data_IF_160211489779
#
_entry.id   IF_160211489779
#
_cell.length_a   1.000
_cell.length_b   1.000
_cell.length_c   1.000
_cell.angle_alpha   90.00
_cell.angle_beta   90.00
_cell.angle_gamma   90.00
#
_symmetry.space_group_name_H-M   'P 1'
#
loop_
_entity.id
_entity.type
_entity.pdbx_description
1 polymer ?
#
# COMPACT_ATOMS: atom_id res chain seq x y z
N UNK A 1 -51.60 53.27 -6.01
CA UNK A 1 -50.65 51.95 -5.24
C UNK A 1 -51.18 50.25 -5.44
N UNK A 2 -50.36 50.02 -5.21
CA UNK A 2 -50.39 48.47 -6.30
C UNK A 2 -51.14 47.40 -6.14
N UNK A 3 -52.11 46.73 -7.35
CA UNK A 3 -52.54 45.87 -7.39
C UNK A 3 -51.25 44.64 -7.27
N UNK A 4 -50.76 43.61 -6.64
CA UNK A 4 -50.45 42.63 -6.59
C UNK A 4 -50.38 41.18 -5.49
N UNK A 5 -51.81 41.42 -4.94
CA UNK A 5 -52.06 39.91 -3.96
C UNK A 5 -51.97 38.76 -5.28
N UNK A 6 -51.98 37.77 -5.20
CA UNK A 6 -51.35 36.93 -6.36
C UNK A 6 -49.92 36.44 -6.76
N UNK A 7 -48.88 36.08 -5.69
CA UNK A 7 -48.02 35.16 -6.10
C UNK A 7 -47.50 34.39 -4.68
N UNK A 8 -48.11 34.36 -3.63
CA UNK A 8 -47.61 33.59 -2.97
C UNK A 8 -47.57 32.18 -2.60
N UNK A 9 -48.45 31.25 -3.01
CA UNK A 9 -48.79 29.94 -3.30
C UNK A 9 -48.27 28.19 -4.10
N UNK A 10 -46.93 29.36 -4.47
CA UNK A 10 -46.34 27.90 -5.37
C UNK A 10 -44.88 27.68 -5.48
N UNK A 11 -44.09 28.55 -4.26
CA UNK A 11 -42.42 27.76 -4.12
C UNK A 11 -42.45 26.93 -2.91
N UNK A 12 -43.23 26.02 -2.72
CA UNK A 12 -42.86 25.49 -1.41
C UNK A 12 -42.99 23.88 -1.71
N UNK A 13 -43.24 23.35 -2.75
CA UNK A 13 -42.96 21.41 -3.20
C UNK A 13 -42.37 21.44 -4.18
N UNK A 14 -41.91 20.66 -4.23
CA UNK A 14 -40.44 20.67 -5.11
C UNK A 14 -38.60 21.24 -4.96
N UNK A 15 -38.81 21.05 -3.54
CA UNK A 15 -37.03 20.92 -2.66
C UNK A 15 -36.93 19.74 -1.82
N UNK A 16 -37.14 18.74 -1.96
CA UNK A 16 -37.80 17.38 -1.45
C UNK A 16 -37.07 15.78 -2.14
N UNK A 17 -36.55 16.30 -3.21
CA UNK A 17 -36.60 14.85 -3.96
C UNK A 17 -34.62 15.01 -4.96
N UNK A 18 -33.84 15.76 -4.16
CA UNK A 18 -32.35 14.87 -4.85
C UNK A 18 -31.42 15.57 -3.79
N UNK A 19 -31.73 14.86 -2.54
CA UNK A 19 -30.57 13.92 -2.05
C UNK A 19 -30.40 12.53 -2.23
N UNK A 20 -29.81 12.81 -3.60
CA UNK A 20 -29.11 11.82 -3.85
C UNK A 20 -27.66 11.57 -3.39
N UNK A 21 -27.77 10.50 -2.53
CA UNK A 21 -26.60 10.35 -1.64
C UNK A 21 -25.39 9.79 -2.54
N UNK A 22 -24.25 10.70 -2.63
CA UNK A 22 -23.41 10.36 -3.27
C UNK A 22 -22.58 9.92 -2.17
N UNK A 23 -22.76 8.28 -2.16
CA UNK A 23 -21.92 7.22 -1.72
C UNK A 23 -21.13 7.48 -2.14
N UNK A 24 -19.51 8.48 -1.40
CA UNK A 24 -18.03 8.13 -1.91
C UNK A 24 -17.65 6.47 -1.58
N UNK A 25 -17.90 6.28 -2.59
CA UNK A 25 -17.00 4.91 -2.24
C UNK A 25 -15.47 5.30 -2.03
N UNK A 26 -15.16 4.56 -1.21
CA UNK A 26 -13.89 4.65 -0.31
C UNK A 26 -12.91 4.73 -1.59
N UNK A 27 -12.16 5.45 -1.47
CA UNK A 27 -11.05 5.41 -2.65
C UNK A 27 -10.47 3.72 -2.20
N UNK A 28 -10.50 2.95 -3.11
CA UNK A 28 -9.69 1.50 -3.23
C UNK A 28 -8.51 1.75 -2.83
N UNK A 29 -7.45 0.88 -1.87
CA UNK A 29 -6.38 0.60 -1.95
C UNK A 29 -5.90 0.27 -3.42
N UNK A 30 -4.84 1.50 -4.25
CA UNK A 30 -4.45 1.22 -5.46
C UNK A 30 -3.03 -0.02 -5.93
N UNK A 31 -3.47 -0.84 -5.21
CA UNK A 31 -3.04 -1.59 -5.65
C UNK A 31 -3.54 -2.77 -6.77
N UNK A 32 -2.78 -2.14 -8.19
CA UNK A 32 -3.46 -2.50 -9.28
C UNK A 32 -4.37 -4.05 -8.76
N UNK A 33 -5.74 -4.05 -9.12
CA UNK A 33 -6.44 -5.28 -9.60
C UNK A 33 -5.51 -6.32 -10.28
N UNK A 34 -5.52 -8.11 -9.77
CA UNK A 34 -4.43 -8.91 -10.40
C UNK A 34 -4.68 -8.81 -11.44
N UNK A 35 -4.35 -8.35 -13.00
CA UNK A 35 -5.32 -8.21 -14.18
C UNK A 35 -4.71 -9.87 -14.68
N UNK A 36 -5.53 -9.74 -15.51
CA UNK A 36 -5.90 -11.52 -16.24
C UNK A 36 -4.17 -11.56 -17.00
N UNK A 37 -3.86 -12.52 -17.09
CA UNK A 37 -2.32 -12.97 -17.89
C UNK A 37 -2.73 -13.99 -18.82
N UNK A 38 -2.83 -13.61 -19.69
CA UNK A 38 -3.01 -14.59 -21.30
C UNK A 38 -2.15 -14.59 -21.95
N UNK A 39 -1.61 -15.28 -23.42
CA UNK A 39 -1.42 -15.58 -24.54
C UNK A 39 -2.08 -14.49 -25.57
N UNK A 40 -1.46 -13.16 -25.37
CA UNK A 40 -2.37 -12.15 -26.40
C UNK A 40 -1.66 -11.49 -27.77
N UNK A 41 -1.26 -10.22 -28.47
CA UNK A 41 -1.00 -9.72 -29.04
C UNK A 41 -1.04 -7.96 -28.70
N UNK A 42 -0.44 -7.52 -28.25
CA UNK A 42 0.90 -7.56 -28.10
C UNK A 42 1.14 -8.27 -26.88
N UNK A 43 2.11 -9.31 -26.86
CA UNK A 43 2.12 -10.09 -25.52
C UNK A 43 2.42 -9.42 -24.30
N UNK A 44 1.72 -9.79 -23.56
CA UNK A 44 2.02 -8.99 -22.02
C UNK A 44 3.03 -9.04 -21.49
N UNK A 45 3.30 -8.12 -20.82
CA UNK A 45 4.93 -7.78 -20.06
C UNK A 45 4.46 -7.47 -18.75
N UNK A 46 5.66 -7.69 -18.02
CA UNK A 46 5.58 -7.02 -16.53
C UNK A 46 6.20 -7.76 -15.35
N UNK A 47 6.10 -7.34 -14.14
CA UNK A 47 6.81 -8.04 -13.10
C UNK A 47 5.89 -8.85 -12.77
N UNK A 48 4.19 -8.94 -12.51
CA UNK A 48 3.12 -9.97 -12.51
C UNK A 48 3.93 -11.05 -13.32
N UNK A 49 3.79 -11.10 -14.55
CA UNK A 49 4.30 -12.59 -15.77
C UNK A 49 5.58 -12.94 -15.37
N UNK A 50 6.49 -12.03 -14.45
CA UNK A 50 8.07 -12.78 -14.25
C UNK A 50 7.63 -13.20 -12.59
N UNK A 51 6.83 -12.61 -11.69
CA UNK A 51 6.30 -13.54 -10.64
C UNK A 51 5.45 -14.79 -11.01
N UNK A 52 4.40 -14.82 -11.61
CA UNK A 52 3.81 -16.42 -11.87
C UNK A 52 5.09 -17.57 -12.77
N UNK A 53 5.71 -16.94 -13.55
CA UNK A 53 7.21 -17.73 -14.23
C UNK A 53 8.10 -18.36 -13.32
N UNK A 54 8.11 -17.31 -12.19
CA UNK A 54 8.99 -17.55 -11.20
C UNK A 54 8.21 -19.01 -10.46
N UNK A 55 6.58 -18.77 -9.88
CA UNK A 55 6.25 -19.15 -9.38
C UNK A 55 5.87 -20.77 -10.03
N UNK A 56 5.38 -20.90 -11.02
CA UNK A 56 5.67 -21.86 -12.19
C UNK A 56 6.86 -22.77 -12.73
N UNK A 57 7.87 -21.88 -12.41
CA UNK A 57 9.22 -22.43 -12.43
C UNK A 57 9.45 -23.52 -11.38
N UNK A 58 9.42 -22.98 -10.23
CA UNK A 58 9.26 -23.27 -8.60
C UNK A 58 8.53 -24.77 -8.35
N UNK A 59 7.28 -24.92 -8.87
CA UNK A 59 6.76 -25.81 -8.89
C UNK A 59 6.37 -27.07 -10.01
N UNK A 60 8.16 -26.41 -10.71
CA UNK A 60 8.17 -27.66 -12.24
C UNK A 60 7.17 -27.30 -13.57
N UNK A 61 6.63 -26.58 -13.38
CA UNK A 61 5.98 -26.32 -14.80
C UNK A 61 6.15 -25.58 -15.57
N UNK A 62 7.30 -24.72 -15.42
CA UNK A 62 7.97 -23.97 -16.19
C UNK A 62 9.24 -24.23 -16.13
N UNK A 63 9.79 -24.41 -17.61
CA UNK A 63 11.88 -24.35 -18.02
C UNK A 63 11.72 -23.33 -18.53
N UNK A 64 11.29 -22.79 -19.27
CA UNK A 64 11.68 -21.28 -19.60
C UNK A 64 12.79 -20.57 -18.39
N UNK A 65 12.78 -18.93 -19.40
CA UNK A 65 13.28 -18.10 -18.71
C UNK A 65 12.37 -17.31 -18.19
N UNK A 66 12.85 -16.59 -16.73
CA UNK A 66 12.15 -16.06 -15.91
C UNK A 66 12.41 -14.64 -16.98
N UNK A 67 11.52 -14.06 -17.98
CA UNK A 67 11.79 -12.84 -18.39
C UNK A 67 10.91 -11.98 -18.36
N UNK A 68 9.57 -12.09 -17.97
CA UNK A 68 8.86 -11.40 -17.81
C UNK A 68 7.50 -10.99 -18.93
N UNK A 69 7.84 -11.79 -19.98
CA UNK A 69 7.20 -12.02 -21.56
C UNK A 69 6.07 -12.91 -21.54
N UNK A 70 4.60 -13.25 -21.18
CA UNK A 70 4.01 -14.29 -21.53
C UNK A 70 3.74 -14.59 -22.86
N UNK A 71 5.03 -15.37 -23.05
CA UNK A 71 4.63 -15.91 -24.31
C UNK A 71 4.22 -17.65 -24.29
N UNK A 72 3.93 -18.11 -25.56
CA UNK A 72 3.85 -19.53 -25.76
C UNK A 72 3.97 -20.45 -24.72
N UNK A 73 5.35 -20.49 -24.36
CA UNK A 73 5.78 -21.23 -23.51
C UNK A 73 4.97 -20.99 -21.88
N UNK A 74 4.97 -19.27 -21.35
CA UNK A 74 4.15 -19.32 -20.49
C UNK A 74 2.80 -19.51 -20.13
N UNK A 75 2.26 -19.64 -21.53
CA UNK A 75 0.81 -20.10 -21.51
C UNK A 75 1.01 -21.59 -21.19
N UNK A 76 1.53 -22.82 -22.11
CA UNK A 76 1.86 -23.75 -22.37
C UNK A 76 1.76 -24.73 -20.54
N UNK A 77 2.82 -23.62 -19.82
CA UNK A 77 2.88 -24.07 -18.33
C UNK A 77 1.77 -23.76 -17.28
N UNK A 78 1.26 -22.65 -18.05
CA UNK A 78 -0.22 -22.63 -17.15
C UNK A 78 -1.09 -23.19 -17.51
N UNK A 79 -1.22 -24.08 -18.45
CA UNK A 79 -2.23 -24.97 -19.05
C UNK A 79 -1.61 -26.12 -18.14
N UNK A 80 -0.31 -26.54 -18.15
CA UNK A 80 -0.15 -28.03 -17.69
C UNK A 80 -0.17 -27.74 -16.10
N UNK A 81 0.04 -26.67 -15.18
CA UNK A 81 -0.47 -26.03 -13.92
C UNK A 81 -1.95 -26.14 -13.90
N UNK A 82 -3.16 -25.76 -14.60
CA UNK A 82 -4.35 -26.24 -14.84
C UNK A 82 -4.89 -27.36 -14.70
N UNK A 83 -4.30 -28.28 -15.76
CA UNK A 83 -4.74 -29.37 -15.99
C UNK A 83 -4.39 -30.24 -14.62
N UNK A 84 -3.41 -30.16 -13.90
CA UNK A 84 -2.87 -30.78 -12.45
C UNK A 84 -3.73 -30.56 -11.44
N UNK A 85 -4.26 -28.89 -11.59
CA UNK A 85 -5.60 -28.66 -10.51
C UNK A 85 -6.45 -29.22 -10.05
N UNK A 86 -7.18 -29.29 -11.64
CA UNK A 86 -8.35 -30.27 -12.34
C UNK A 86 -9.14 -28.37 -12.51
N UNK A 87 -8.30 -27.49 -13.09
CA UNK A 87 -9.31 -26.37 -13.74
C UNK A 87 -9.14 -26.76 -15.04
N UNK A 88 -9.79 -26.13 -16.09
CA UNK A 88 -9.79 -25.74 -17.63
C UNK A 88 -8.12 -25.49 -18.01
N UNK A 89 -7.68 -26.35 -18.88
CA UNK A 89 -6.73 -25.68 -19.03
C UNK A 89 -6.37 -25.39 -20.56
N UNK A 90 -6.97 -23.50 -20.26
CA UNK A 90 -6.83 -22.28 -21.31
C UNK A 90 -5.90 -21.79 -21.32
N UNK A 91 -5.27 -22.12 -20.24
CA UNK A 91 -3.87 -21.22 -20.28
C UNK A 91 -4.10 -19.63 -20.03
N UNK A 92 -4.75 -19.35 -19.10
CA UNK A 92 -5.51 -18.20 -18.92
C UNK A 92 -5.35 -17.81 -17.13
N UNK A 93 -3.69 -17.15 -16.72
CA UNK A 93 -3.65 -16.70 -15.68
C UNK A 93 -4.90 -15.83 -14.67
N UNK A 94 -5.78 -16.21 -14.59
CA UNK A 94 -7.23 -15.71 -13.93
C UNK A 94 -6.92 -15.92 -12.53
N UNK A 95 -8.26 -15.26 -11.47
CA UNK A 95 -8.44 -15.29 -10.28
C UNK A 95 -8.48 -17.12 -9.88
N UNK A 96 -9.17 -17.84 -10.33
CA UNK A 96 -9.31 -19.33 -10.19
C UNK A 96 -7.98 -19.85 -10.32
N UNK A 97 -7.43 -19.49 -11.06
CA UNK A 97 -5.66 -19.80 -11.29
C UNK A 97 -4.58 -19.58 -10.06
N UNK A 98 -4.66 -18.67 -9.76
CA UNK A 98 -4.52 -17.82 -8.76
C UNK A 98 -4.23 -18.28 -7.65
N UNK A 99 -5.49 -18.65 -6.72
CA UNK A 99 -5.85 -19.11 -5.83
C UNK A 99 -5.88 -20.68 -5.81
N UNK A 100 -5.69 -21.29 -6.97
CA UNK A 100 -5.33 -22.88 -6.96
C UNK A 100 -3.80 -22.95 -6.44
N UNK A 101 -3.11 -21.71 -7.40
CA UNK A 101 -1.51 -21.71 -6.76
C UNK A 101 -1.28 -21.34 -5.59
N UNK A 102 -2.49 -20.29 -4.86
CA UNK A 102 -2.02 -20.15 -3.41
C UNK A 102 -2.23 -20.87 -2.69
N UNK A 103 -3.41 -22.12 -2.35
CA UNK A 103 -3.61 -22.84 -1.61
C UNK A 103 -2.26 -24.22 -1.62
N UNK A 104 -1.19 -23.96 -2.40
CA UNK A 104 -0.48 -24.95 -2.63
C UNK A 104 0.82 -24.26 -1.78
N UNK A 105 0.42 -23.00 -1.51
CA UNK A 105 1.79 -22.09 -0.33
C UNK A 105 0.85 -21.76 1.14
N UNK A 106 -0.22 -21.75 1.08
CA UNK A 106 -0.82 -21.86 2.03
C UNK A 106 -1.13 -23.13 2.96
N UNK A 107 0.07 -23.91 3.13
CA UNK A 107 0.16 -24.61 4.71
C UNK A 107 -0.56 -24.21 5.39
N UNK A 108 -1.16 -25.01 6.03
CA UNK A 108 -2.25 -24.82 7.44
C UNK A 108 -1.51 -24.72 8.13
N UNK A 109 -1.94 -22.78 8.30
CA UNK A 109 -1.54 -22.88 9.98
C UNK A 109 -2.77 -23.17 10.02
N UNK A 110 -2.55 -24.07 11.55
CA UNK A 110 -4.12 -24.20 12.05
C UNK A 110 -4.67 -23.33 12.38
N UNK A 111 -6.09 -23.01 12.75
CA UNK A 111 -6.67 -22.40 13.71
C UNK A 111 -6.14 -22.57 14.87
N UNK A 112 -4.86 -22.24 15.09
CA UNK A 112 -5.02 -21.93 16.82
C UNK A 112 -5.48 -21.48 17.46
N UNK A 113 -6.18 -21.73 18.09
CA UNK A 113 -7.03 -20.58 19.24
C UNK A 113 -5.90 -19.43 19.87
N UNK A 114 -5.81 -18.65 19.24
CA UNK A 114 -4.28 -17.68 20.42
C UNK A 114 -5.81 -16.95 21.37
N UNK A 115 -5.02 -16.84 22.48
CA UNK A 115 -5.66 -16.09 23.38
C UNK A 115 -5.31 -14.63 23.03
N UNK A 116 -6.36 -13.73 22.87
CA UNK A 116 -6.49 -12.12 22.53
C UNK A 116 -5.42 -11.66 23.53
N UNK A 117 -4.74 -10.65 22.88
CA UNK A 117 -3.47 -10.02 24.08
C UNK A 117 -4.33 -9.18 24.66
N UNK A 118 -3.78 -9.49 25.84
CA UNK A 118 -4.69 -8.41 27.09
C UNK A 118 -4.45 -7.11 27.17
N UNK A 119 -4.73 -6.00 27.21
CA UNK A 119 -4.56 -4.26 27.50
C UNK A 119 -4.77 -4.11 26.37
N UNK A 120 -4.07 -2.90 25.95
CA UNK A 120 -3.82 -1.88 24.95
C UNK A 120 -2.89 -2.91 23.89
N UNK A 121 -3.97 -2.99 22.52
CA UNK A 121 -3.29 -3.84 21.27
C UNK A 121 -2.32 -2.21 20.27
N UNK A 122 -1.07 -2.43 20.24
CA UNK A 122 -0.53 -1.70 19.29
C UNK A 122 0.29 -2.89 18.39
N UNK A 123 0.52 -1.85 17.19
CA UNK A 123 1.00 -2.45 16.03
C UNK A 123 2.41 -1.89 15.48
N UNK A 124 3.21 -2.73 15.88
CA UNK A 124 4.58 -2.00 14.83
C UNK A 124 5.32 -3.13 13.92
N UNK A 125 6.09 -2.21 12.56
CA UNK A 125 5.99 -2.96 11.67
C UNK A 125 7.78 -3.01 11.19
N UNK A 126 8.29 -3.57 11.28
CA UNK A 126 9.57 -3.80 10.62
C UNK A 126 10.15 -4.22 9.18
N UNK A 127 10.33 -2.76 8.58
CA UNK A 127 10.02 -3.50 7.01
C UNK A 127 10.95 -3.75 5.89
N UNK A 128 12.79 -3.41 6.81
CA UNK A 128 13.56 -4.39 6.59
C UNK A 128 13.47 -5.60 6.62
N UNK A 129 13.22 -5.96 7.98
CA UNK A 129 12.84 -7.94 8.44
C UNK A 129 12.01 -8.38 7.79
N UNK A 130 10.80 -7.38 7.16
CA UNK A 130 9.12 -7.58 6.71
C UNK A 130 8.06 -8.36 7.85
N UNK A 131 8.28 -8.31 8.74
CA UNK A 131 7.75 -8.27 10.26
C UNK A 131 7.04 -7.15 10.77
N UNK A 132 5.83 -7.83 11.09
CA UNK A 132 4.38 -7.74 12.04
C UNK A 132 4.73 -8.17 13.23
N UNK A 133 4.81 -7.34 14.24
CA UNK A 133 4.62 -7.38 15.34
C UNK A 133 3.57 -7.01 16.16
N UNK A 134 2.73 -7.13 17.09
CA UNK A 134 1.35 -7.04 17.43
C UNK A 134 1.88 -6.60 19.39
N UNK A 135 1.87 -5.82 19.69
CA UNK A 135 2.44 -5.23 20.99
C UNK A 135 0.87 -5.33 22.18
N UNK A 136 1.37 -5.94 23.45
CA UNK A 136 0.00 -5.77 24.25
C UNK A 136 0.68 -5.16 25.14
N UNK A 137 0.11 -3.97 25.96
CA UNK A 137 0.55 -3.27 27.18
C UNK A 137 2.16 -2.74 26.75
N UNK A 138 2.48 -2.21 25.90
CA UNK A 138 3.76 -1.85 25.57
C UNK A 138 5.24 -3.18 24.95
N UNK A 139 4.18 -4.29 25.55
CA UNK A 139 5.30 -5.83 25.03
C UNK A 139 5.28 -6.49 24.08
N UNK A 140 5.92 -6.97 23.36
CA UNK A 140 6.18 -8.06 22.23
C UNK A 140 5.18 -8.98 22.51
N UNK A 141 3.82 -9.39 21.86
CA UNK A 141 3.11 -10.16 21.89
C UNK A 141 3.25 -11.41 21.14
N UNK A 142 3.44 -11.05 19.78
CA UNK A 142 3.31 -11.97 18.65
C UNK A 142 3.39 -11.15 17.40
N UNK A 143 4.98 -11.96 16.90
CA UNK A 143 4.88 -11.68 15.26
C UNK A 143 4.38 -12.56 14.32
N UNK A 144 4.38 -11.97 13.01
CA UNK A 144 3.90 -12.41 11.59
C UNK A 144 5.04 -12.07 10.87
N UNK A 145 5.50 -12.90 10.04
CA UNK A 145 6.00 -12.52 8.05
C UNK A 145 5.01 -11.83 7.65
N UNK A 146 5.57 -10.29 7.15
CA UNK A 146 4.61 -10.09 5.82
C UNK A 146 5.61 -9.84 4.87
N UNK A 147 4.60 -8.73 3.63
CA UNK A 147 5.28 -8.89 2.62
C UNK A 147 5.12 -6.80 2.61
N UNK A 148 6.00 -6.13 1.99
CA UNK A 148 5.99 -4.72 2.12
C UNK A 148 5.95 -4.05 1.11
N UNK A 149 6.23 -3.18 0.58
CA UNK A 149 6.41 -2.30 -0.70
C UNK A 149 7.78 -2.78 -1.38
N UNK A 150 7.77 -2.20 -2.79
CA UNK A 150 8.82 -2.45 -3.09
C UNK A 150 9.44 -1.21 -3.37
N UNK A 151 10.87 -1.16 -3.26
CA UNK A 151 11.67 0.06 -3.31
C UNK A 151 10.84 1.13 -4.48
N UNK A 152 10.75 0.59 -5.76
CA UNK A 152 9.91 1.96 -6.06
C UNK A 152 8.91 2.75 -5.35
N UNK A 153 7.74 1.71 -4.30
CA UNK A 153 6.78 1.91 -4.12
C UNK A 153 6.71 1.37 -2.67
N UNK A 154 7.96 2.38 -1.63
CA UNK A 154 7.48 2.08 -0.65
C UNK A 154 6.57 1.93 0.36
N UNK A 155 6.61 0.83 1.38
CA UNK A 155 5.84 1.23 2.50
C UNK A 155 5.80 1.97 3.60
N UNK A 156 5.34 3.43 4.05
CA UNK A 156 5.03 4.47 4.39
C UNK A 156 5.72 4.29 5.80
N UNK A 157 6.59 5.21 6.30
CA UNK A 157 7.34 5.32 7.70
C UNK A 157 6.93 5.99 8.13
N UNK A 158 6.19 6.17 9.48
CA UNK A 158 5.58 6.73 10.24
C UNK A 158 5.10 6.13 11.53
N UNK A 159 4.21 6.73 12.31
CA UNK A 159 2.64 6.23 13.27
C UNK A 159 1.94 7.05 12.86
N UNK A 160 0.99 5.84 12.65
CA UNK A 160 -0.46 5.58 11.28
C UNK A 160 -1.66 5.05 12.88
N UNK A 161 -2.86 5.04 12.37
CA UNK A 161 -3.38 4.36 13.23
C UNK A 161 -4.61 3.70 11.96
N UNK A 162 -5.39 2.77 12.88
CA UNK A 162 -6.17 1.50 12.07
C UNK A 162 -7.81 2.84 11.79
N UNK A 163 -8.10 3.24 10.20
CA UNK A 163 -9.11 4.05 10.11
C UNK A 163 -10.30 3.23 9.86
N UNK A 164 -10.10 1.65 8.98
CA UNK A 164 -11.05 1.60 8.43
C UNK A 164 -10.65 -0.56 8.68
N UNK A 165 -11.76 -0.75 8.72
CA UNK A 165 -11.90 -2.61 8.80
C UNK A 165 -12.75 -2.97 7.92
N UNK A 166 -12.16 -3.87 6.99
CA UNK A 166 -13.58 -4.21 6.19
C UNK A 166 -13.36 -6.19 6.01
N UNK A 167 -13.78 -6.90 5.28
CA UNK A 167 -14.11 -8.09 5.60
C UNK A 167 -14.16 -8.00 3.59
N UNK A 168 -12.89 -8.71 2.87
CA UNK A 168 -12.82 -8.80 1.12
C UNK A 168 -12.63 -10.33 0.93
N UNK A 169 -13.43 -10.14 -0.11
CA UNK A 169 -13.66 -11.98 -0.41
C UNK A 169 -12.68 -12.31 -1.65
N UNK A 170 -12.26 -11.21 -2.71
CA UNK A 170 -11.46 -11.45 -3.57
C UNK A 170 -10.36 -10.36 -4.20
N UNK A 171 -9.66 -10.45 -4.34
CA UNK A 171 -8.31 -9.50 -5.09
C UNK A 171 -7.19 -9.16 -3.63
N UNK A 172 -7.78 -9.05 -2.00
CA UNK A 172 -7.02 -8.36 -1.75
C UNK A 172 -6.57 -9.47 -0.35
N UNK A 173 -7.10 -10.58 -0.52
CA UNK A 173 -7.11 -11.31 0.69
C UNK A 173 -7.96 -11.30 2.04
N UNK A 174 -8.43 -12.09 2.74
CA UNK A 174 -9.58 -12.37 3.63
C UNK A 174 -10.18 -10.79 4.30
N UNK A 175 -9.43 -9.98 4.82
CA UNK A 175 -9.62 -8.68 6.02
C UNK A 175 -8.03 -7.96 5.32
N UNK A 176 -8.87 -6.70 5.69
CA UNK A 176 -8.33 -5.17 5.71
C UNK A 176 -8.72 -4.10 6.46
N UNK A 177 -7.25 -3.28 6.74
CA UNK A 177 -7.53 -3.01 8.20
C UNK A 177 -6.63 -1.78 7.20
N UNK A 178 -7.41 -0.19 7.15
CA UNK A 178 -6.89 0.85 6.06
C UNK A 178 -6.22 1.74 7.28
N UNK A 179 -5.16 2.07 7.14
CA UNK A 179 -4.11 3.44 7.67
C UNK A 179 -4.44 4.66 7.16
N UNK A 180 -4.40 5.73 8.25
CA UNK A 180 -4.96 7.51 7.86
C UNK A 180 -3.23 7.94 7.44
N UNK A 181 -2.64 7.40 6.48
CA UNK A 181 -1.79 7.80 5.73
C UNK A 181 -2.35 9.11 4.83
N UNK A 182 -1.87 9.72 4.64
CA UNK A 182 -2.63 11.37 4.09
C UNK A 182 -2.38 11.79 2.39
N UNK A 183 -1.33 11.11 2.17
CA UNK A 183 -0.94 10.89 0.76
C UNK A 183 -1.71 9.82 -0.32
N UNK A 184 -2.14 8.56 0.11
CA UNK A 184 -3.02 8.15 -0.63
C UNK A 184 -3.47 6.62 0.67
N UNK A 185 -3.74 5.30 -0.25
CA UNK A 185 -4.57 4.51 0.51
C UNK A 185 -3.57 3.43 0.34
N UNK A 186 -3.63 3.26 2.03
CA UNK A 186 -2.49 1.89 2.65
C UNK A 186 -3.02 1.60 3.69
N UNK A 187 -3.00 0.21 3.64
CA UNK A 187 -3.57 -0.96 5.00
C UNK A 187 -2.87 -2.16 5.05
N UNK A 188 -2.87 -2.58 5.92
CA UNK A 188 -2.80 -4.04 6.12
C UNK A 188 -3.65 -4.98 5.70
N UNK A 189 -3.57 -6.02 5.44
CA UNK A 189 -4.28 -7.01 4.79
C UNK A 189 -3.99 -8.49 4.37
N UNK A 190 -5.09 -9.15 3.93
CA UNK A 190 -4.55 -10.68 3.29
C UNK A 190 -3.55 -10.59 2.20
N UNK A 191 -3.47 -11.95 1.69
CA UNK A 191 -3.21 -11.55 0.34
C UNK A 191 -3.23 -12.99 -0.40
N UNK A 192 -3.82 -13.14 -1.50
CA UNK A 192 -4.25 -14.05 -2.43
C UNK A 192 -2.53 -14.45 -3.13
N UNK A 193 -1.71 -14.23 -2.67
CA UNK A 193 0.17 -14.11 -3.25
C UNK A 193 0.38 -15.18 -1.94
N UNK A 194 0.20 -16.01 -1.39
CA UNK A 194 0.86 -16.19 -0.10
C UNK A 194 2.31 -16.44 -0.37
N UNK A 195 3.50 -16.63 -1.57
CA UNK A 195 4.46 -16.26 -1.80
C UNK A 195 5.04 -15.30 -1.49
N UNK A 196 4.17 -14.29 -1.74
CA UNK A 196 4.67 -13.02 -1.55
C UNK A 196 5.10 -12.58 -0.28
N UNK A 197 4.98 -13.46 0.67
CA UNK A 197 5.22 -12.93 2.21
C UNK A 197 6.98 -13.07 2.71
N UNK A 198 6.87 -12.31 3.50
CA UNK A 198 8.60 -12.22 3.06
C UNK A 198 9.44 -11.58 2.34
N UNK A 199 8.86 -10.52 1.12
CA UNK A 199 9.09 -10.41 0.09
C UNK A 199 9.07 -8.69 -0.04
N UNK A 200 9.76 -7.95 -0.64
CA UNK A 200 9.01 -6.16 -1.32
C UNK A 200 8.17 -6.69 -2.25
N UNK A 201 7.13 -6.92 -2.07
CA UNK A 201 6.30 -7.11 -3.63
C UNK A 201 4.96 -6.27 -3.64
N UNK A 202 4.88 -5.61 -2.78
CA UNK A 202 3.59 -4.97 -2.57
C UNK A 202 3.24 -3.26 -3.41
N UNK A 203 2.46 -2.64 -3.88
CA UNK A 203 2.47 -1.39 -3.97
C UNK A 203 2.70 -0.12 -3.02
N UNK A 204 2.92 -0.64 -1.61
CA UNK A 204 2.99 -0.21 -0.11
C UNK A 204 2.08 -0.63 0.91
N UNK A 205 1.44 -1.04 0.47
CA UNK A 205 0.29 -2.13 1.10
C UNK A 205 0.61 -3.03 1.82
N UNK A 206 0.83 -3.58 3.56
CA UNK A 206 1.34 -4.43 4.08
C UNK A 206 0.38 -5.40 3.79
N UNK A 207 1.11 -6.70 3.25
CA UNK A 207 0.25 -8.48 3.09
C UNK A 207 0.95 -9.27 4.12
N UNK A 208 0.17 -9.92 4.69
CA UNK A 208 -0.53 -10.71 5.36
C UNK A 208 -1.24 -12.40 5.00
N UNK A 209 -0.12 -13.35 5.42
CA UNK A 209 -1.48 -14.83 5.07
C UNK A 209 -2.63 -14.22 5.57
N UNK A 210 -4.00 -15.09 5.13
CA UNK A 210 -4.72 -14.77 5.29
C UNK A 210 -5.52 -15.65 7.05
N UNK A 211 -4.93 -16.29 7.64
CA UNK A 211 -4.64 -16.81 8.69
C UNK A 211 -4.48 -16.08 9.89
N UNK A 212 -2.90 -15.19 9.40
CA UNK A 212 -2.47 -14.33 9.98
C UNK A 212 -3.39 -13.15 10.35
N UNK A 213 -3.98 -12.64 8.93
CA UNK A 213 -4.56 -11.27 9.42
C UNK A 213 -5.76 -11.21 10.27
N UNK A 214 -6.28 -12.68 9.98
CA UNK A 214 -7.93 -12.91 10.50
C UNK A 214 -7.27 -12.83 12.14
N UNK A 215 -6.48 -13.15 12.25
CA UNK A 215 -6.06 -13.38 13.60
C UNK A 215 -5.92 -11.79 14.27
N UNK A 216 -4.93 -11.31 13.51
CA UNK A 216 -4.55 -9.67 14.29
C UNK A 216 -6.11 -8.61 13.85
N UNK A 217 -6.88 -9.05 12.95
CA UNK A 217 -8.12 -8.00 12.69
C UNK A 217 -8.32 -8.76 13.93
N UNK A 218 -9.21 -9.87 14.81
CA UNK A 218 -10.06 -9.35 16.31
C UNK A 218 -9.39 -8.82 16.91
N UNK A 219 -7.81 -9.20 16.98
CA UNK A 219 -7.01 -8.52 17.97
C UNK A 219 -7.16 -6.63 17.95
N UNK A 220 -7.17 -6.19 17.05
CA UNK A 220 -7.36 -4.40 16.72
C UNK A 220 -8.17 -4.38 16.72
N UNK A 221 -8.45 -2.78 16.94
CA UNK A 221 -9.33 -2.08 16.94
C UNK A 221 -9.38 -0.59 16.20
N UNK A 222 -10.30 0.14 16.04
CA UNK A 222 -10.11 1.43 15.09
C UNK A 222 -9.86 2.44 15.79
N UNK A 223 -8.61 3.24 15.37
CA UNK A 223 -7.89 3.84 16.78
C UNK A 223 -6.49 3.01 16.53
N UNK A 224 -6.38 1.65 16.57
CA UNK A 224 -5.04 1.34 17.07
C UNK A 224 -3.53 1.80 16.04
N UNK A 225 -3.34 2.16 17.20
CA UNK A 225 -1.58 2.83 16.78
C UNK A 225 -0.81 1.88 15.74
N UNK A 226 -0.19 2.04 15.16
CA UNK A 226 0.52 1.30 13.78
C UNK A 226 1.70 2.17 13.48
N UNK A 227 3.17 1.79 14.19
CA UNK A 227 4.02 2.23 13.83
C UNK A 227 4.98 1.71 12.80
N UNK A 228 5.35 1.88 12.18
CA UNK A 228 6.34 1.55 10.51
C UNK A 228 7.56 2.24 10.86
N UNK A 229 8.21 1.14 10.88
CA UNK A 229 9.78 1.75 11.48
C UNK A 229 10.22 0.86 9.87
N UNK A 230 11.64 2.05 9.93
CA UNK A 230 12.29 1.50 8.35
C UNK A 230 13.53 1.14 8.93
N UNK A 231 14.94 1.55 7.85
CA UNK A 231 15.99 1.29 8.52
C UNK A 231 16.28 2.46 9.87
N UNK A 232 17.62 2.29 9.72
CA UNK A 232 18.72 3.63 11.08
C UNK A 232 18.24 4.97 10.17
N UNK A 233 18.02 4.48 8.65
CA UNK A 233 17.64 6.13 7.79
C UNK A 233 16.75 6.68 7.93
N UNK A 234 15.35 6.07 8.51
CA UNK A 234 13.81 5.87 8.73
C UNK A 234 13.17 6.08 7.34
N UNK A 235 12.69 7.04 7.19
CA UNK A 235 12.14 8.00 5.68
C UNK A 235 13.04 7.32 4.26
N UNK A 236 14.18 7.46 4.69
CA UNK A 236 15.08 7.53 3.72
C UNK A 236 15.87 6.35 3.54
N UNK A 237 15.28 5.00 3.90
CA UNK A 237 15.99 3.92 3.88
C UNK A 237 16.30 3.44 2.81
N UNK A 238 15.33 3.98 1.73
CA UNK A 238 16.08 3.67 -0.01
C UNK A 238 16.58 4.37 -0.49
N UNK A 239 17.47 5.46 -0.24
CA UNK A 239 18.13 6.66 -0.71
C UNK A 239 17.41 7.64 -0.77
N UNK A 240 18.00 8.87 -0.98
CA UNK A 240 17.98 9.77 -1.08
C UNK A 240 17.29 10.40 -2.77
N UNK A 241 16.30 10.26 -3.04
CA UNK A 241 15.53 10.31 -4.43
C UNK A 241 15.82 11.88 -4.00
N UNK A 242 15.56 12.74 -5.39
CA UNK A 242 15.02 14.13 -5.42
C UNK A 242 13.49 13.78 -5.39
N UNK A 243 13.67 15.15 -4.43
CA UNK A 243 11.46 15.37 -4.56
C UNK A 243 11.16 17.05 -5.29
N UNK A 244 10.48 16.66 -6.12
CA UNK A 244 9.68 17.76 -6.60
C UNK A 244 8.41 17.98 -6.82
N UNK A 245 7.81 18.75 -6.84
CA UNK A 245 6.10 19.01 -7.32
C UNK A 245 5.52 18.04 -7.66
N UNK A 246 4.73 17.40 -6.55
CA UNK A 246 3.77 16.11 -7.06
C UNK A 246 4.45 14.79 -6.32
N UNK A 247 5.70 14.68 -5.93
CA UNK A 247 6.36 13.69 -4.60
C UNK A 247 5.47 13.77 -3.52
N UNK A 248 5.13 12.14 -3.26
CA UNK A 248 4.43 11.78 -2.07
C UNK A 248 5.38 11.17 -1.53
N UNK A 249 4.80 10.56 0.15
CA UNK A 249 5.69 9.88 1.00
C UNK A 249 6.07 10.43 2.68
N UNK A 250 6.85 9.80 3.31
CA UNK A 250 7.55 9.87 4.56
C UNK A 250 8.54 10.65 4.02
N UNK A 251 9.59 10.53 3.16
CA UNK A 251 10.30 11.52 2.76
C UNK A 251 9.87 13.11 2.59
N UNK A 252 8.77 13.33 1.67
CA UNK A 252 8.33 14.85 1.53
C UNK A 252 8.22 15.10 3.46
N UNK A 253 7.07 14.40 3.82
CA UNK A 253 6.80 14.45 5.72
C UNK A 253 8.19 15.19 6.04
N UNK A 254 9.18 14.45 5.82
CA UNK A 254 10.58 14.57 6.54
C UNK A 254 11.10 15.68 6.14
N UNK A 255 10.68 16.25 5.27
CA UNK A 255 11.32 17.46 4.97
C UNK A 255 10.48 18.64 5.26
N UNK A 256 9.21 18.15 5.06
CA UNK A 256 7.86 19.41 5.80
C UNK A 256 8.36 19.44 7.23
N UNK A 257 8.43 18.99 7.75
CA UNK A 257 9.04 18.84 9.25
C UNK A 257 10.23 19.56 9.80
N UNK A 258 11.28 19.86 8.69
CA UNK A 258 12.53 20.72 8.62
C UNK A 258 12.52 21.96 8.41
N UNK A 259 11.75 22.30 7.48
CA UNK A 259 11.03 23.62 6.78
C UNK A 259 10.31 24.13 8.05
N UNK A 260 9.97 23.81 8.64
CA UNK A 260 8.47 24.03 10.26
C UNK A 260 9.96 24.23 10.89
N UNK A 261 10.33 23.24 10.85
CA UNK A 261 11.55 23.58 11.97
C UNK A 261 12.07 24.96 11.97
N UNK A 262 12.70 24.99 10.68
CA UNK A 262 13.64 25.74 10.35
C UNK A 262 12.89 27.81 9.74
N UNK A 263 11.63 27.75 9.91
CA UNK A 263 10.93 28.61 10.09
C UNK A 263 10.46 29.10 8.44
N UNK A 264 10.54 28.23 7.43
CA UNK A 264 10.24 28.17 5.82
C UNK A 264 9.56 28.01 5.16
N UNK A 265 8.02 26.88 6.33
CA UNK A 265 6.73 26.23 6.21
C UNK A 265 6.41 26.25 7.50
N UNK A 266 4.81 26.90 6.58
CA UNK A 266 3.75 26.71 8.22
C UNK A 266 2.70 25.90 7.58
N UNK A 267 2.67 25.22 6.61
CA UNK A 267 1.23 24.21 5.94
C UNK A 267 1.66 22.50 7.01
N UNK A 268 0.84 21.90 6.24
CA UNK A 268 0.47 20.70 6.69
C UNK A 268 1.55 19.97 6.31
N UNK A 269 1.86 19.11 7.58
CA UNK A 269 2.33 17.59 7.34
C UNK A 269 1.91 16.70 6.57
N UNK A 270 1.46 16.44 5.56
CA UNK A 270 0.73 15.85 5.02
C UNK A 270 1.65 14.59 3.46
N UNK A 271 2.39 14.87 3.86
CA UNK A 271 4.45 13.97 3.06
C UNK A 271 3.33 14.72 1.32
N UNK A 272 2.69 15.85 1.15
CA UNK A 272 2.40 15.89 -0.45
C UNK A 272 3.00 17.04 -0.74
N UNK A 273 4.49 17.12 -1.45
CA UNK A 273 5.23 17.91 -2.27
C UNK A 273 4.34 18.78 -3.28
N UNK A 274 3.82 19.73 -2.35
CA UNK A 274 3.01 20.90 -3.14
C UNK A 274 3.54 22.08 -3.58
N UNK A 275 2.83 23.15 -3.88
CA UNK A 275 3.39 24.26 -4.76
C UNK A 275 3.88 24.91 -3.44
N UNK A 276 3.26 25.01 -2.08
CA UNK A 276 3.49 25.83 -0.95
C UNK A 276 5.08 25.32 -0.77
N UNK A 277 5.26 24.18 -0.51
CA UNK A 277 6.57 23.22 -0.44
C UNK A 277 7.74 23.63 -1.02
N UNK A 278 7.35 24.01 -2.55
CA UNK A 278 8.27 24.22 -3.44
C UNK A 278 8.83 25.32 -3.21
N UNK A 279 7.94 26.17 -2.92
CA UNK A 279 8.29 27.84 -2.64
C UNK A 279 8.93 28.15 -1.10
N UNK A 280 8.90 27.07 -0.13
CA UNK A 280 9.59 26.89 1.45
C UNK A 280 10.69 26.48 0.73
N UNK A 281 11.00 25.57 0.21
CA UNK A 281 12.66 24.98 -0.89
C UNK A 281 12.91 25.77 -0.88
N UNK A 282 12.46 26.55 -2.52
CA UNK A 282 13.35 27.92 -2.67
C UNK A 282 13.77 29.42 -1.65
N UNK A 283 12.94 29.54 -1.07
CA UNK A 283 13.21 30.14 0.39
C UNK A 283 14.78 29.74 0.87
N UNK A 284 14.55 28.61 1.32
CA UNK A 284 15.65 27.69 1.97
C UNK A 284 16.83 27.91 1.27
N UNK A 285 16.63 27.31 0.15
CA UNK A 285 17.36 27.42 -0.68
C UNK A 285 18.67 28.41 -1.07
N UNK A 286 17.90 29.20 -1.05
CA UNK A 286 18.27 30.86 -1.38
C UNK A 286 18.97 31.56 -0.02
N UNK A 287 18.51 31.25 0.92
CA UNK A 287 19.34 31.63 2.22
C UNK A 287 20.75 30.71 2.36
N UNK A 288 20.57 29.21 2.07
CA UNK A 288 21.77 28.96 2.18
C UNK A 288 23.08 28.71 1.40
N UNK A 289 22.52 29.67 -0.02
CA UNK A 289 23.50 29.91 -0.64
C UNK A 289 23.46 28.84 -1.74
N UNK A 290 22.29 28.05 -1.99
CA UNK A 290 21.92 26.88 -2.76
C UNK A 290 21.11 27.79 -4.35
N UNK A 291 21.63 26.66 -5.05
CA UNK A 291 20.47 27.04 -6.43
C UNK A 291 19.02 27.18 -6.24
N UNK A 292 18.16 28.14 -6.30
CA UNK A 292 16.69 27.94 -5.93
C UNK A 292 15.75 27.34 -6.33
N UNK A 293 16.22 26.13 -6.81
CA UNK A 293 15.38 25.38 -8.01
C UNK A 293 13.72 25.16 -7.54
N UNK A 294 13.67 25.21 -5.98
CA UNK A 294 12.56 24.59 -5.27
C UNK A 294 12.43 22.47 -5.40
N UNK A 295 13.33 22.47 -6.00
CA UNK A 295 13.89 20.96 -5.86
C UNK A 295 14.52 20.43 -5.04
N UNK A 296 14.32 19.46 -4.11
CA UNK A 296 15.21 19.10 -2.71
C UNK A 296 16.14 17.91 -3.82
N UNK A 297 17.33 18.47 -3.91
CA UNK A 297 18.26 17.40 -4.17
C UNK A 297 19.34 16.90 -3.06
N UNK A 298 20.60 16.55 -3.50
CA UNK A 298 21.48 15.86 -2.23
C UNK A 298 21.97 17.15 -1.32
N UNK A 299 22.13 18.22 -2.09
CA UNK A 299 22.76 19.41 -1.47
C UNK A 299 21.96 20.27 -0.91
N UNK A 300 20.31 20.41 -0.97
CA UNK A 300 19.58 20.75 -0.11
C UNK A 300 19.42 19.70 0.34
N UNK A 301 18.74 18.53 0.46
CA UNK A 301 18.77 17.00 1.86
C UNK A 301 20.16 17.41 3.32
N UNK A 302 21.12 17.68 2.38
CA UNK A 302 23.00 18.03 3.19
C UNK A 302 22.27 19.20 4.29
N UNK A 303 21.87 20.08 3.72
CA UNK A 303 21.28 21.66 3.99
C UNK A 303 20.12 21.53 5.05
N UNK A 304 19.75 20.94 4.93
CA UNK A 304 18.27 20.34 5.51
C UNK A 304 18.23 19.39 6.90
N UNK A 305 19.96 19.27 7.19
CA UNK A 305 20.73 18.18 8.01
C UNK A 305 20.18 16.60 7.54
N UNK A 306 19.80 16.46 6.59
CA UNK A 306 19.44 14.85 6.34
C UNK A 306 20.46 13.93 5.94
N UNK A 307 21.07 13.36 6.39
CA UNK A 307 22.37 12.74 6.01
C UNK A 307 22.49 11.55 6.35
N UNK A 308 22.54 10.28 6.03
CA UNK A 308 22.41 9.06 5.41
C UNK A 308 23.03 8.78 6.07
N UNK A 309 23.52 7.51 6.98
CA UNK A 309 24.62 6.95 7.51
C UNK A 309 25.29 5.94 6.52
N UNK A 310 26.69 5.99 6.46
CA UNK A 310 27.42 5.04 5.20
C UNK A 310 27.63 4.16 6.30
#
# INVERSE_FOLDING_TARGET
>A
MSKILWAFAFIMIIFMLFYSGYVYATPRCSCGEDRILKLQTPLMTGQDVREIQYQLKKLGFYKGTVNGIYDKKTSEAVRDFQKMEGLRPDGIFGIKTLLKMAKIYEKPAAKVPSEKPPGEVSIVIYTLDRKLVVMSEGKPFKSFPVAVGTFDTPTPIGLFTITQKDSWGEGFGSRWMRLNVPWGVYGIHGTNKPWSIGGFESHGCIRMLNPHVEQVYEWVNIGTKVYIIGGVDGPFTFGLKPLTEGSRGSDVMEVQKRLIGYGYYNGKIDGIYSWDVREAVRAFQKDNGLEPSGNVDEKTYRALGIILFE
#
